data_IF_763675112885
#
_entry.id   IF_763675112885
#
_cell.length_a   1.000
_cell.length_b   1.000
_cell.length_c   1.000
_cell.angle_alpha   90.00
_cell.angle_beta   90.00
_cell.angle_gamma   90.00
#
_symmetry.space_group_name_H-M   'P 1'
#
loop_
_entity.id
_entity.type
_entity.pdbx_description
1 polymer ?
#
# COMPACT_ATOMS: atom_id res chain seq x y z
N UNK A 1 -6.52 14.05 -33.45
CA UNK A 1 -7.06 14.23 -32.66
C UNK A 1 -7.13 12.86 -31.92
N UNK A 2 -5.55 12.20 -30.63
CA UNK A 2 -6.13 11.43 -29.82
C UNK A 2 -7.29 11.65 -29.29
N UNK A 3 -8.39 10.31 -28.53
CA UNK A 3 -9.43 10.33 -27.74
C UNK A 3 -9.47 9.43 -27.10
N UNK A 4 -9.43 9.44 -25.93
CA UNK A 4 -9.16 8.12 -25.26
C UNK A 4 -10.99 8.04 -24.34
N UNK A 5 -11.89 7.29 -24.67
CA UNK A 5 -12.89 6.93 -23.95
C UNK A 5 -12.60 6.12 -22.76
N UNK A 6 -13.11 6.71 -21.86
CA UNK A 6 -13.12 6.63 -20.23
C UNK A 6 -14.23 5.56 -19.83
N UNK A 7 -14.63 4.46 -19.78
CA UNK A 7 -16.12 3.90 -19.30
C UNK A 7 -16.50 4.49 -18.32
N UNK A 8 -15.73 4.48 -17.04
CA UNK A 8 -15.70 4.76 -15.51
C UNK A 8 -15.63 6.09 -15.10
N UNK A 9 -15.16 7.47 -16.39
CA UNK A 9 -15.49 8.26 -16.11
C UNK A 9 -16.55 8.97 -15.80
N UNK A 10 -16.71 10.22 -14.95
CA UNK A 10 -17.91 10.78 -14.59
C UNK A 10 -18.77 11.52 -15.88
N UNK A 11 -19.68 11.15 -16.73
CA UNK A 11 -20.69 11.30 -17.80
C UNK A 11 -21.37 10.57 -17.56
N UNK A 12 -22.63 11.11 -18.74
CA UNK A 12 -24.22 10.09 -18.97
C UNK A 12 -23.65 9.41 -20.31
N UNK A 13 -22.77 10.51 -21.07
CA UNK A 13 -22.89 10.07 -22.65
C UNK A 13 -21.60 9.86 -22.68
N UNK A 14 -21.23 9.13 -23.89
CA UNK A 14 -19.82 8.84 -24.23
C UNK A 14 -18.86 10.05 -24.73
N UNK A 15 -19.38 11.04 -24.53
CA UNK A 15 -19.13 12.25 -25.47
C UNK A 15 -18.33 12.94 -23.93
N UNK A 16 -19.28 12.76 -22.75
CA UNK A 16 -18.65 13.55 -21.51
C UNK A 16 -17.88 12.38 -20.71
N UNK A 17 -17.48 11.37 -21.14
CA UNK A 17 -16.20 10.34 -20.73
C UNK A 17 -15.15 10.19 -21.60
N UNK A 18 -15.34 11.30 -22.97
CA UNK A 18 -14.37 11.11 -23.64
C UNK A 18 -13.37 12.23 -23.32
N UNK A 19 -12.00 11.62 -23.22
CA UNK A 19 -10.95 12.80 -23.01
C UNK A 19 -10.17 12.69 -23.93
N UNK A 20 -10.24 14.32 -24.28
CA UNK A 20 -10.07 14.82 -25.94
C UNK A 20 -8.40 15.37 -25.29
N UNK A 21 -7.34 15.12 -25.66
CA UNK A 21 -6.00 15.49 -25.36
C UNK A 21 -5.40 16.86 -25.74
N UNK A 22 -4.95 17.61 -24.79
CA UNK A 22 -4.73 19.26 -25.23
C UNK A 22 -3.67 19.21 -26.35
N UNK A 23 -3.37 20.30 -27.24
CA UNK A 23 -2.65 21.17 -28.06
C UNK A 23 -1.61 20.64 -27.30
N UNK A 24 -0.22 19.97 -27.50
CA UNK A 24 1.46 19.92 -26.92
C UNK A 24 1.25 17.93 -26.90
N UNK A 25 2.50 17.92 -26.18
CA UNK A 25 3.12 17.02 -25.41
C UNK A 25 2.31 16.54 -23.85
N UNK A 26 1.60 15.24 -24.23
CA UNK A 26 1.05 14.38 -23.15
C UNK A 26 1.45 13.67 -23.12
N UNK A 27 0.77 12.40 -22.16
CA UNK A 27 0.90 11.30 -21.00
C UNK A 27 -0.08 10.62 -20.76
N UNK A 28 -1.05 10.19 -20.88
CA UNK A 28 -1.93 8.99 -19.55
C UNK A 28 -0.90 8.65 -18.60
N UNK A 29 -1.30 8.38 -17.68
CA UNK A 29 -0.88 7.43 -16.17
C UNK A 29 -1.61 6.54 -16.05
N UNK A 30 -1.59 5.28 -15.46
CA UNK A 30 -2.54 4.64 -15.50
C UNK A 30 -1.82 3.68 -14.23
N UNK A 31 -2.69 3.55 -12.74
CA UNK A 31 -1.90 2.66 -11.58
C UNK A 31 -2.60 1.52 -12.00
N UNK A 32 -2.26 0.77 -11.62
CA UNK A 32 -2.83 -1.28 -11.08
C UNK A 32 -1.93 -1.58 -10.21
N UNK A 33 -2.57 -2.57 -9.28
CA UNK A 33 -1.77 -3.38 -8.28
C UNK A 33 -1.73 -4.81 -9.36
N UNK A 34 -2.20 -4.87 -10.04
CA UNK A 34 -2.04 -6.70 -11.11
C UNK A 34 -1.75 -6.23 -12.71
N UNK A 35 -1.22 -5.12 -12.96
CA UNK A 35 -1.37 -4.95 -14.15
C UNK A 35 -2.26 -5.19 -15.20
N UNK A 36 -3.32 -5.25 -15.35
CA UNK A 36 -4.11 -5.76 -15.99
C UNK A 36 -4.73 -7.06 -16.14
N UNK A 37 -3.92 -7.95 -15.31
CA UNK A 37 -3.64 -9.60 -16.03
C UNK A 37 -5.25 -9.76 -15.05
N UNK A 38 -5.85 -9.45 -13.96
CA UNK A 38 -6.60 -9.55 -13.36
C UNK A 38 -6.06 -10.10 -11.73
N UNK A 39 -6.65 -10.64 -10.74
CA UNK A 39 -6.04 -11.08 -9.37
C UNK A 39 -5.89 -12.31 -9.56
N UNK A 40 -4.82 -13.12 -9.65
CA UNK A 40 -4.81 -14.48 -9.33
C UNK A 40 -4.51 -14.98 -8.05
N UNK A 41 -4.39 -14.17 -7.10
CA UNK A 41 -4.87 -14.13 -5.95
C UNK A 41 -5.71 -14.50 -4.95
N UNK A 42 -6.73 -13.38 -5.29
CA UNK A 42 -8.28 -13.58 -4.95
C UNK A 42 -7.89 -12.21 -3.62
N UNK A 43 -6.94 -11.69 -3.99
CA UNK A 43 -6.50 -10.09 -2.40
C UNK A 43 -7.60 -9.13 -3.01
N UNK A 44 -7.59 -8.91 -4.67
CA UNK A 44 -7.69 -7.79 -5.31
C UNK A 44 -9.04 -7.85 -6.03
N UNK A 45 -9.95 -7.10 -5.81
CA UNK A 45 -11.03 -6.78 -6.83
C UNK A 45 -10.33 -6.21 -8.11
N UNK A 46 -9.31 -6.94 -8.82
CA UNK A 46 -8.59 -6.55 -9.97
C UNK A 46 -9.78 -7.25 -11.28
N UNK A 47 -10.58 -6.89 -12.02
CA UNK A 47 -10.52 -7.30 -13.81
C UNK A 47 -9.57 -7.39 -14.62
N UNK A 48 -10.00 -8.36 -15.17
CA UNK A 48 -8.66 -8.51 -16.44
C UNK A 48 -9.14 -7.93 -17.65
N UNK A 49 -8.18 -6.82 -17.93
CA UNK A 49 -7.94 -5.90 -19.07
C UNK A 49 -7.75 -6.48 -20.19
N UNK A 50 -8.40 -6.52 -21.85
CA UNK A 50 -8.41 -6.97 -22.88
C UNK A 50 -6.81 -6.64 -23.21
N UNK A 51 -6.35 -7.92 -24.08
CA UNK A 51 -5.31 -7.53 -24.85
C UNK A 51 -4.76 -6.45 -25.68
N UNK A 52 -6.04 -5.98 -26.37
CA UNK A 52 -6.24 -4.56 -27.12
C UNK A 52 -5.86 -3.24 -26.61
N UNK A 53 -6.26 -3.44 -24.80
CA UNK A 53 -6.04 -2.09 -23.86
C UNK A 53 -4.77 -2.37 -23.56
N UNK A 54 -4.16 -3.41 -22.84
CA UNK A 54 -2.89 -3.60 -22.49
C UNK A 54 -1.87 -3.45 -23.82
N UNK A 55 -1.89 -3.58 -25.06
CA UNK A 55 -1.04 -3.57 -26.17
C UNK A 55 -0.46 -1.63 -26.71
N UNK A 56 -1.55 -0.51 -25.75
CA UNK A 56 -1.86 0.65 -26.09
C UNK A 56 -1.06 1.27 -25.01
N UNK A 57 -0.84 0.43 -23.78
CA UNK A 57 0.46 0.96 -22.44
C UNK A 57 1.88 0.65 -22.80
N UNK A 58 2.53 1.90 -23.90
CA UNK A 58 3.48 1.48 -24.02
C UNK A 58 4.91 1.15 -23.57
N UNK A 59 4.31 1.77 -22.05
CA UNK A 59 5.48 1.68 -21.10
C UNK A 59 4.94 1.29 -19.33
N UNK A 60 4.91 0.15 -18.87
CA UNK A 60 4.82 -0.38 -17.01
C UNK A 60 6.08 -0.30 -17.03
N UNK A 61 5.86 0.38 -15.52
CA UNK A 61 6.73 0.43 -14.55
C UNK A 61 5.90 0.02 -12.79
N UNK A 62 6.89 -1.27 -12.83
CA UNK A 62 6.87 -1.87 -11.85
C UNK A 62 7.31 -0.84 -10.57
N UNK A 63 6.46 -0.94 -9.03
CA UNK A 63 6.80 -0.09 -8.21
C UNK A 63 6.37 -0.81 -6.69
N UNK A 64 7.75 -1.23 -6.32
CA UNK A 64 7.97 -2.11 -5.32
C UNK A 64 8.32 -1.49 -4.12
N UNK A 65 8.08 -1.80 -2.93
CA UNK A 65 8.20 -1.13 -1.30
C UNK A 65 9.59 -0.26 -1.31
N UNK A 66 9.73 0.94 -1.05
CA UNK A 66 11.12 1.44 -0.81
C UNK A 66 11.94 0.36 -0.24
N UNK A 67 13.30 0.75 -0.22
CA UNK A 67 14.61 0.30 0.82
C UNK A 67 14.26 1.27 2.01
N UNK A 68 15.03 0.29 2.77
CA UNK A 68 14.81 0.70 4.43
C UNK A 68 15.44 1.46 4.60
N UNK A 69 16.50 2.21 3.75
CA UNK A 69 16.88 3.39 4.17
C UNK A 69 16.07 4.90 3.48
N UNK A 70 15.19 4.54 2.60
CA UNK A 70 14.06 4.91 1.85
C UNK A 70 12.98 5.06 2.95
N UNK A 71 12.21 4.37 3.72
CA UNK A 71 11.66 4.75 4.50
C UNK A 71 12.11 4.74 5.57
N UNK A 72 13.57 4.77 6.20
CA UNK A 72 14.03 5.88 7.28
C UNK A 72 13.89 7.45 7.33
N UNK A 73 13.94 7.62 6.32
CA UNK A 73 14.61 9.40 5.41
C UNK A 73 12.72 9.45 5.63
N UNK A 74 12.14 8.91 4.78
CA UNK A 74 10.70 9.23 4.77
C UNK A 74 9.83 9.28 6.27
N UNK A 75 10.13 8.73 7.14
CA UNK A 75 9.93 8.56 8.51
C UNK A 75 10.26 9.55 9.52
N UNK A 76 11.50 9.72 9.30
CA UNK A 76 12.46 11.11 9.74
C UNK A 76 11.94 11.87 9.64
N UNK A 77 11.35 12.47 8.43
CA UNK A 77 10.53 13.91 7.98
C UNK A 77 9.23 13.76 8.87
N UNK A 78 8.48 12.90 8.77
CA UNK A 78 6.86 12.76 9.04
C UNK A 78 6.89 12.55 10.71
N UNK A 79 7.64 12.36 11.26
CA UNK A 79 7.63 12.08 12.96
C UNK A 79 8.70 12.54 13.65
N UNK A 80 8.79 13.13 15.36
CA UNK A 80 10.01 12.51 15.53
C UNK A 80 9.89 11.52 17.13
N UNK A 81 10.28 10.21 16.20
CA UNK A 81 10.40 9.58 17.13
C UNK A 81 12.37 9.05 17.09
N UNK A 82 12.15 8.33 18.27
CA UNK A 82 14.03 7.82 17.89
C UNK A 82 14.35 6.79 17.04
N UNK A 83 15.34 6.57 16.12
CA UNK A 83 15.57 5.74 15.75
C UNK A 83 15.62 4.59 15.97
N UNK A 84 15.67 4.14 16.83
CA UNK A 84 15.26 2.33 17.65
C UNK A 84 13.96 2.00 17.05
N UNK A 85 13.04 3.14 17.52
CA UNK A 85 11.33 2.57 17.21
C UNK A 85 11.26 2.75 15.72
N UNK A 86 11.81 3.85 14.84
CA UNK A 86 11.42 4.27 13.92
C UNK A 86 12.00 2.35 12.99
N UNK A 87 13.47 2.30 13.60
CA UNK A 87 13.93 0.50 12.76
C UNK A 87 13.43 -0.41 13.03
N UNK A 88 12.42 -0.87 14.18
CA UNK A 88 11.76 -1.70 14.92
C UNK A 88 10.48 -1.82 14.01
N UNK A 89 9.98 -0.34 13.83
CA UNK A 89 8.19 -0.12 12.34
C UNK A 89 8.77 -0.71 10.90
N UNK A 90 10.43 -0.42 10.67
CA UNK A 90 10.41 -0.52 9.34
C UNK A 90 10.54 -2.59 9.52
N UNK A 91 11.50 -2.67 10.20
CA UNK A 91 11.48 -4.34 10.16
C UNK A 91 10.36 -5.02 10.31
N UNK A 92 9.45 -4.22 11.55
CA UNK A 92 8.15 -5.36 11.09
C UNK A 92 7.17 -5.20 10.12
N UNK A 93 7.05 -4.16 9.36
CA UNK A 93 6.89 -3.92 8.30
C UNK A 93 7.29 -4.67 7.07
N UNK A 94 8.73 -5.23 7.50
CA UNK A 94 9.41 -5.80 6.43
C UNK A 94 8.81 -7.24 6.39
N UNK A 95 8.77 -7.49 7.29
CA UNK A 95 7.91 -9.02 8.02
C UNK A 95 6.43 -9.61 7.64
N UNK A 96 5.87 -8.57 7.96
CA UNK A 96 4.62 -8.18 7.52
C UNK A 96 4.89 -8.11 5.85
N UNK A 97 5.16 -7.90 4.73
CA UNK A 97 5.34 -7.39 3.59
C UNK A 97 6.13 -9.14 3.11
N UNK A 98 6.67 -9.45 3.74
CA UNK A 98 7.15 -11.17 3.36
C UNK A 98 6.31 -12.14 3.81
N UNK A 99 5.61 -11.82 4.39
CA UNK A 99 4.43 -13.02 4.98
C UNK A 99 3.48 -12.52 3.96
N UNK A 100 3.18 -11.48 3.60
CA UNK A 100 1.65 -11.49 2.62
C UNK A 100 2.75 -11.86 1.11
N UNK A 101 3.87 -11.73 0.57
CA UNK A 101 4.68 -12.23 -0.28
C UNK A 101 4.26 -13.95 -0.23
N UNK A 102 4.36 -14.12 0.49
CA UNK A 102 4.61 -16.02 1.03
C UNK A 102 2.80 -16.52 1.17
N UNK A 103 1.96 -15.38 1.06
CA UNK A 103 0.52 -15.70 1.17
C UNK A 103 -0.24 -16.71 2.70
N UNK A 104 1.41 -15.94 3.54
CA UNK A 104 0.90 -16.65 4.84
C UNK A 104 0.07 -15.56 5.48
N UNK A 105 -0.19 -14.35 5.30
CA UNK A 105 -1.13 -13.20 5.63
C UNK A 105 -2.21 -12.50 4.43
N UNK A 106 -3.34 -12.59 4.49
CA UNK A 106 -3.65 -11.55 3.45
C UNK A 106 -3.42 -10.04 3.63
N UNK A 107 -3.06 -9.82 4.39
CA UNK A 107 -2.80 -8.12 4.34
C UNK A 107 -2.00 -7.90 4.50
N UNK A 108 -1.19 -6.73 4.02
CA UNK A 108 -0.15 -5.80 3.71
C UNK A 108 -0.36 -4.41 4.41
N UNK A 109 1.09 -4.36 4.73
CA UNK A 109 1.31 -3.23 5.46
C UNK A 109 2.07 -2.00 4.56
N UNK A 110 0.82 -0.99 4.11
CA UNK A 110 1.56 0.26 3.23
C UNK A 110 2.62 1.26 4.40
N UNK A 111 3.22 1.57 3.01
CA UNK A 111 4.29 2.95 3.59
C UNK A 111 3.07 4.00 4.37
N UNK A 112 1.88 4.44 3.53
CA UNK A 112 1.06 5.22 4.39
C UNK A 112 0.56 4.58 5.90
N UNK A 113 0.19 3.31 5.72
CA UNK A 113 -0.23 2.92 6.71
C UNK A 113 1.15 3.04 8.39
N UNK A 114 2.23 3.20 7.66
CA UNK A 114 3.79 2.83 8.64
C UNK A 114 4.01 4.33 9.28
N UNK A 115 2.96 5.59 7.94
CA UNK A 115 3.29 7.31 8.72
C UNK A 115 2.37 7.00 9.49
N UNK A 116 1.16 6.54 9.17
CA UNK A 116 -0.04 6.84 10.22
C UNK A 116 0.37 6.40 11.43
N UNK A 117 1.08 4.91 11.52
CA UNK A 117 1.14 4.52 12.66
C UNK A 117 2.45 5.47 13.53
N UNK A 118 3.49 5.71 13.06
CA UNK A 118 4.32 6.52 13.67
C UNK A 118 3.60 7.98 14.39
N UNK A 119 2.62 8.58 13.15
CA UNK A 119 2.12 9.54 14.06
C UNK A 119 1.36 9.65 15.14
N UNK A 120 0.51 8.04 15.36
CA UNK A 120 -0.29 7.91 16.59
C UNK A 120 0.89 7.93 17.78
N UNK A 121 2.07 6.89 17.66
CA UNK A 121 2.89 6.83 18.32
C UNK A 121 3.23 8.03 19.18
N UNK A 122 3.35 9.35 18.39
CA UNK A 122 3.89 10.76 18.91
C UNK A 122 2.62 11.11 20.12
N UNK A 123 1.54 10.99 19.53
CA UNK A 123 -0.06 10.86 20.32
C UNK A 123 0.06 10.41 21.88
N UNK A 124 -0.21 9.08 20.97
CA UNK A 124 -0.81 7.94 22.49
C UNK A 124 0.23 7.85 23.13
N UNK A 125 1.94 7.68 23.17
CA UNK A 125 3.12 7.33 23.52
C UNK A 125 2.91 5.78 23.75
N UNK A 126 2.27 5.01 22.86
CA UNK A 126 2.47 3.51 23.25
C UNK A 126 2.45 3.10 21.64
N UNK A 127 3.39 2.38 21.35
CA UNK A 127 3.51 1.32 20.11
C UNK A 127 2.96 0.31 19.76
N UNK A 128 2.59 -0.19 20.61
CA UNK A 128 1.19 -1.48 20.38
C UNK A 128 0.18 -0.42 20.20
N UNK A 129 -0.31 0.04 20.78
CA UNK A 129 -1.93 0.82 20.52
C UNK A 129 -1.69 1.58 19.67
N UNK A 130 -1.15 1.91 18.94
CA UNK A 130 -0.69 2.72 17.76
C UNK A 130 -0.92 2.09 16.76
N UNK A 131 -0.09 0.75 16.38
CA UNK A 131 -0.34 -0.14 15.61
C UNK A 131 -1.97 -0.73 15.45
N UNK A 132 -2.31 -1.15 16.42
CA UNK A 132 -3.64 -1.45 16.77
C UNK A 132 -4.40 -1.00 16.02
N UNK A 133 -4.27 0.69 16.42
CA UNK A 133 -5.47 1.89 15.88
C UNK A 133 -5.02 2.04 14.08
N UNK A 134 -3.79 1.82 13.69
CA UNK A 134 -3.41 2.51 12.42
C UNK A 134 -3.77 1.32 11.53
N UNK A 135 -4.27 -0.23 12.01
CA UNK A 135 -3.59 -1.31 11.40
C UNK A 135 -3.97 -2.55 11.58
N UNK A 136 -3.42 -3.02 12.62
CA UNK A 136 -3.77 -4.29 13.14
C UNK A 136 -5.22 -4.73 12.98
N UNK A 137 -6.20 -3.68 13.86
CA UNK A 137 -7.68 -4.15 14.32
C UNK A 137 -8.46 -4.18 12.38
N UNK A 138 -7.68 -4.23 11.13
CA UNK A 138 -8.58 -3.98 10.16
C UNK A 138 -8.02 -5.70 9.69
N UNK A 139 -7.15 -6.46 10.63
CA UNK A 139 -7.12 -7.53 10.24
C UNK A 139 -7.80 -8.66 10.59
N UNK A 140 -8.11 -9.93 10.07
CA UNK A 140 -8.75 -10.92 10.19
C UNK A 140 -7.98 -11.90 11.42
N UNK A 141 -8.71 -12.46 12.64
CA UNK A 141 -8.45 -13.20 13.62
C UNK A 141 -6.75 -14.19 13.22
N UNK A 142 -7.03 -14.84 12.03
CA UNK A 142 -5.54 -15.67 11.69
C UNK A 142 -4.36 -14.79 11.73
N UNK A 143 -4.34 -13.81 10.75
CA UNK A 143 -3.34 -13.17 10.66
C UNK A 143 -2.72 -11.84 11.77
N UNK A 144 -3.92 -11.98 12.82
CA UNK A 144 -3.61 -11.41 13.87
C UNK A 144 -2.91 -11.52 14.56
N UNK A 145 -2.53 -13.42 15.01
CA UNK A 145 -2.31 -13.90 15.81
C UNK A 145 -0.92 -13.72 15.07
N UNK A 146 -0.74 -13.98 13.86
CA UNK A 146 1.24 -14.31 13.17
C UNK A 146 1.56 -12.67 13.50
N UNK A 147 0.34 -12.31 13.37
CA UNK A 147 1.58 -10.34 13.23
C UNK A 147 1.89 -9.89 15.38
N UNK A 148 0.92 -10.89 15.92
CA UNK A 148 1.10 -10.30 17.22
C UNK A 148 2.70 -11.30 17.60
N UNK A 149 3.11 -12.20 17.04
CA UNK A 149 4.66 -12.78 17.10
C UNK A 149 5.66 -12.19 16.34
N UNK A 150 5.18 -11.52 15.09
CA UNK A 150 6.26 -10.87 14.88
C UNK A 150 6.23 -9.21 15.15
N UNK A 151 5.22 -8.48 15.83
CA UNK A 151 5.38 -7.74 17.07
C UNK A 151 6.41 -8.11 18.15
N UNK A 152 6.13 -9.25 18.83
CA UNK A 152 6.91 -9.41 20.04
C UNK A 152 8.36 -9.72 19.54
N UNK A 153 8.60 -10.38 18.46
CA UNK A 153 10.16 -10.62 17.77
C UNK A 153 11.00 -9.62 17.41
N UNK A 154 9.88 -8.14 17.11
CA UNK A 154 11.11 -6.93 16.72
C UNK A 154 10.62 -6.41 18.02
N UNK A 155 9.71 -5.91 18.69
CA UNK A 155 9.85 -5.29 20.43
C UNK A 155 10.27 -5.87 21.56
N UNK A 156 10.06 -6.73 21.51
CA UNK A 156 10.60 -7.69 22.80
C UNK A 156 9.27 -7.70 24.01
N UNK A 157 7.80 -7.31 23.07
CA UNK A 157 6.78 -6.86 23.99
C UNK A 157 5.99 -8.28 23.01
N UNK A 158 4.76 -7.85 24.26
CA UNK A 158 3.73 -7.98 23.82
C UNK A 158 2.42 -6.72 23.41
N UNK A 159 1.76 -6.82 22.78
CA UNK A 159 0.85 -5.94 22.19
C UNK A 159 -0.42 -5.67 23.25
N UNK A 160 -0.04 -4.61 24.06
CA UNK A 160 -0.86 -4.34 25.36
C UNK A 160 -2.62 -4.13 24.81
N UNK A 161 -3.44 -4.92 25.19
CA UNK A 161 -4.64 -4.77 25.30
C UNK A 161 -4.79 -3.73 26.84
N UNK A 162 -5.22 -1.88 26.35
CA UNK A 162 -5.16 -1.53 27.60
C UNK A 162 -6.44 -1.89 28.38
#
# INVERSE_FOLDING_TARGET
>A
NRTVLLPDAPGRTADERKLVAPKGKWWYVLTDNTTGSGDETGIFDAEVQDASTLDRIDCTIEVDYLSKDQEMILMKKACNLNDSILNGMINMAKLVRNAFKKKTIMSTISVRGLLAWAEKIEHTKNIGLSLKLSWYNKLCSNDRQVVEDMYHQVFSKKMEDK
#
